data_IF_152674414729
#
_entry.id   IF_152674414729
#
_cell.length_a   1.000
_cell.length_b   1.000
_cell.length_c   1.000
_cell.angle_alpha   90.00
_cell.angle_beta   90.00
_cell.angle_gamma   90.00
#
_symmetry.space_group_name_H-M   'P 1'
#
loop_
_entity.id
_entity.type
_entity.pdbx_description
1 polymer ?
#
# COMPACT_ATOMS: atom_id res chain seq x y z
N UNK A 1 -31.87 4.60 16.78
CA UNK A 1 -31.78 6.42 16.31
C UNK A 1 -30.94 7.10 17.77
N UNK A 2 -29.87 7.84 17.37
CA UNK A 2 -29.43 8.95 17.78
C UNK A 2 -28.71 8.47 19.20
N UNK A 3 -27.54 7.95 19.53
CA UNK A 3 -26.52 8.34 20.26
C UNK A 3 -25.54 7.81 20.45
N UNK A 4 -24.49 7.76 19.33
CA UNK A 4 -23.45 6.74 18.93
C UNK A 4 -22.44 7.34 17.75
N UNK A 5 -23.01 8.26 17.62
CA UNK A 5 -22.53 9.80 16.00
C UNK A 5 -21.86 10.78 16.87
N UNK A 6 -21.77 11.32 18.25
CA UNK A 6 -20.60 12.24 18.37
C UNK A 6 -19.42 12.13 19.04
N UNK A 7 -19.09 10.79 19.04
CA UNK A 7 -17.95 11.16 19.97
C UNK A 7 -16.24 10.59 19.13
N UNK A 8 -16.32 10.80 17.48
CA UNK A 8 -15.30 9.92 16.47
C UNK A 8 -14.99 11.22 16.06
N UNK A 9 -15.33 12.51 15.99
CA UNK A 9 -15.49 13.44 15.55
C UNK A 9 -14.39 14.61 15.84
N UNK A 10 -13.87 14.45 16.94
CA UNK A 10 -12.99 15.41 17.92
C UNK A 10 -11.55 15.19 17.90
N UNK A 11 -11.07 14.38 17.13
CA UNK A 11 -10.01 14.17 16.94
C UNK A 11 -9.15 15.21 16.19
N UNK A 12 -9.50 15.19 15.17
CA UNK A 12 -9.56 16.21 13.75
C UNK A 12 -9.35 17.84 14.37
N UNK A 13 -9.77 18.36 15.12
CA UNK A 13 -9.64 20.13 15.04
C UNK A 13 -7.88 20.27 15.87
N UNK A 14 -6.45 19.42 16.03
CA UNK A 14 -5.92 20.11 16.50
C UNK A 14 -4.64 19.69 15.10
N UNK A 15 -4.31 21.16 14.67
CA UNK A 15 -2.59 21.21 13.66
C UNK A 15 -3.20 21.86 12.66
N UNK A 16 -3.56 22.99 12.94
CA UNK A 16 -3.97 24.31 11.90
C UNK A 16 -2.75 25.01 11.71
N UNK A 17 -1.49 24.05 11.71
CA UNK A 17 0.08 25.37 11.38
C UNK A 17 1.11 24.65 10.45
N UNK A 18 1.11 24.73 9.74
CA UNK A 18 2.66 25.14 8.75
C UNK A 18 2.33 25.17 7.50
N UNK A 19 1.92 26.44 6.96
CA UNK A 19 1.84 27.16 5.34
C UNK A 19 3.23 27.03 4.72
N UNK A 20 3.73 26.38 4.12
CA UNK A 20 4.55 26.94 3.38
C UNK A 20 4.51 25.58 1.91
N UNK A 21 4.82 26.08 0.95
CA UNK A 21 4.70 25.76 0.03
C UNK A 21 6.23 25.07 -0.22
N UNK A 22 6.43 23.99 -0.50
CA UNK A 22 7.56 23.27 -0.89
C UNK A 22 7.37 22.53 -2.75
N UNK A 23 6.81 22.38 -3.26
CA UNK A 23 7.18 21.56 -4.73
C UNK A 23 6.02 20.33 -4.81
N UNK A 24 5.68 20.17 -5.56
CA UNK A 24 4.94 19.22 -6.26
C UNK A 24 5.30 17.97 -5.78
N UNK A 25 4.76 17.46 -5.19
CA UNK A 25 4.23 16.00 -4.83
C UNK A 25 3.60 15.60 -3.47
N UNK A 26 2.74 15.19 -3.56
CA UNK A 26 1.37 14.49 -2.61
C UNK A 26 2.51 13.65 -1.86
N UNK A 27 3.08 14.41 -0.60
CA UNK A 27 3.51 14.11 0.90
C UNK A 27 2.20 12.81 1.41
N UNK A 28 2.22 11.74 1.11
CA UNK A 28 0.93 11.30 1.77
C UNK A 28 0.99 11.58 3.56
N UNK A 29 -0.13 11.29 3.88
CA UNK A 29 0.32 11.51 5.26
C UNK A 29 0.88 9.78 5.82
N UNK A 30 2.05 10.92 6.78
CA UNK A 30 2.64 9.90 7.05
C UNK A 30 2.14 9.01 8.78
N UNK A 31 1.47 7.30 8.05
CA UNK A 31 0.67 6.91 8.38
C UNK A 31 1.89 5.59 9.52
N UNK A 32 1.14 5.47 10.52
CA UNK A 32 1.62 3.94 11.04
C UNK A 32 1.26 2.91 10.41
N UNK A 33 2.13 1.47 10.50
CA UNK A 33 1.83 0.56 10.07
C UNK A 33 0.32 0.02 10.63
N UNK A 34 0.04 0.18 11.37
CA UNK A 34 -1.24 -0.12 11.76
C UNK A 34 -2.28 0.90 11.34
N UNK A 35 -2.27 2.14 11.41
CA UNK A 35 -2.97 3.08 10.57
C UNK A 35 -3.20 2.52 9.16
N UNK A 36 -2.09 2.40 7.78
CA UNK A 36 -2.29 1.89 6.78
C UNK A 36 -2.93 0.23 6.94
N UNK A 37 -2.44 -0.57 7.62
CA UNK A 37 -3.52 -1.48 7.73
C UNK A 37 -4.79 -1.30 7.86
N UNK A 38 -5.43 -0.79 8.77
CA UNK A 38 -6.84 -0.40 9.32
C UNK A 38 -7.15 0.63 8.02
N UNK A 39 -6.76 1.48 7.79
CA UNK A 39 -7.54 2.23 6.06
C UNK A 39 -7.77 1.11 5.03
N UNK A 40 -6.81 0.35 4.39
CA UNK A 40 -6.14 -0.83 3.76
C UNK A 40 -7.58 -1.55 3.62
N UNK A 41 -7.58 -2.41 5.25
CA UNK A 41 -8.72 -3.55 5.33
C UNK A 41 -10.23 -2.92 4.91
N UNK A 42 -10.23 -1.49 5.63
CA UNK A 42 -11.66 -0.61 5.28
C UNK A 42 -12.29 -0.43 4.20
N UNK A 43 -10.81 -0.46 2.89
CA UNK A 43 -11.34 -0.07 1.57
C UNK A 43 -11.75 -1.40 0.80
N UNK A 44 -10.87 -2.63 1.61
CA UNK A 44 -10.84 -3.90 1.00
C UNK A 44 -12.69 -4.39 1.68
N UNK A 45 -13.11 -4.03 2.76
CA UNK A 45 -14.26 -4.24 3.09
C UNK A 45 -14.91 -3.49 2.78
N UNK A 46 -15.04 -2.17 2.19
CA UNK A 46 -15.83 -1.65 1.21
C UNK A 46 -15.91 -1.99 -0.17
N UNK A 47 -15.04 -2.53 -0.51
CA UNK A 47 -15.15 -3.11 -1.87
C UNK A 47 -15.74 -4.77 -2.29
N UNK A 48 -15.16 -5.43 -1.36
CA UNK A 48 -15.43 -6.71 -1.31
C UNK A 48 -16.47 -7.42 -0.45
N UNK A 49 -16.64 -6.12 0.46
CA UNK A 49 -18.12 -6.78 1.49
C UNK A 49 -17.63 -8.08 2.77
N UNK A 50 -16.60 -7.49 2.93
CA UNK A 50 -15.88 -8.32 3.61
C UNK A 50 -16.70 -8.79 4.94
N UNK A 51 -17.30 -9.96 5.48
CA UNK A 51 -18.00 -10.01 7.21
C UNK A 51 -16.57 -10.43 8.25
N UNK A 52 -17.03 -9.92 9.58
CA UNK A 52 -16.23 -9.80 10.60
C UNK A 52 -15.17 -10.39 10.32
N UNK A 53 -14.92 -11.95 10.29
CA UNK A 53 -13.53 -12.76 10.17
C UNK A 53 -12.90 -12.13 8.96
N UNK A 54 -13.44 -12.09 7.81
CA UNK A 54 -12.55 -11.87 7.25
C UNK A 54 -12.13 -10.44 7.01
N UNK A 55 -12.36 -9.17 7.82
CA UNK A 55 -11.74 -8.32 8.29
C UNK A 55 -10.38 -8.61 9.08
N UNK A 56 -10.15 -8.93 10.17
CA UNK A 56 -9.42 -9.36 10.81
C UNK A 56 -8.78 -10.06 10.11
N UNK A 57 -8.42 -11.09 9.17
CA UNK A 57 -7.55 -11.76 8.62
C UNK A 57 -6.62 -10.94 7.83
N UNK A 58 -7.72 -10.16 6.63
CA UNK A 58 -7.16 -9.21 6.35
C UNK A 58 -6.55 -8.11 6.66
N UNK A 59 -6.62 -7.70 8.07
CA UNK A 59 -5.75 -6.72 8.79
C UNK A 59 -4.52 -6.86 8.89
N UNK A 60 -4.54 -8.40 9.43
CA UNK A 60 -2.84 -8.99 9.52
C UNK A 60 -2.63 -9.40 8.18
N UNK A 61 -3.16 -9.66 6.94
CA UNK A 61 -2.15 -9.58 5.91
C UNK A 61 -1.59 -8.18 5.42
N UNK A 62 -2.55 -6.95 6.19
CA UNK A 62 -2.18 -5.71 5.33
C UNK A 62 -1.66 -5.48 6.63
N UNK A 63 -1.04 -5.55 7.85
CA UNK A 63 -0.09 -5.10 8.72
C UNK A 63 0.99 -5.70 8.72
N UNK A 64 1.34 -6.80 8.07
CA UNK A 64 2.75 -7.38 7.64
C UNK A 64 3.20 -6.92 6.28
N UNK A 65 2.11 -6.50 5.19
CA UNK A 65 2.30 -5.45 4.26
C UNK A 65 2.77 -4.41 4.28
N UNK A 66 2.01 -3.39 5.91
CA UNK A 66 2.09 -2.55 5.62
C UNK A 66 4.02 -2.49 6.52
N UNK A 67 4.16 -3.25 7.42
CA UNK A 67 5.46 -3.27 8.27
C UNK A 67 6.94 -3.42 6.95
N UNK A 68 6.77 -4.03 6.70
CA UNK A 68 7.06 -4.74 5.08
C UNK A 68 7.38 -3.23 4.15
N UNK A 69 6.37 -2.48 3.96
CA UNK A 69 6.41 -1.26 3.32
C UNK A 69 7.45 -0.03 4.00
N UNK A 70 7.20 0.02 5.53
CA UNK A 70 7.68 0.95 6.07
C UNK A 70 9.54 0.88 6.10
N UNK A 71 9.90 -0.60 6.63
CA UNK A 71 11.09 -1.45 6.70
C UNK A 71 11.79 -1.05 5.12
N UNK A 72 11.04 -1.35 3.97
CA UNK A 72 11.89 -1.04 2.49
C UNK A 72 12.09 0.72 2.32
N UNK A 73 10.88 1.55 3.04
CA UNK A 73 10.85 2.93 2.84
C UNK A 73 12.49 3.14 3.41
N UNK A 74 12.39 3.09 4.88
CA UNK A 74 13.71 3.17 5.31
C UNK A 74 15.01 2.65 5.37
N UNK A 75 15.21 1.49 4.96
CA UNK A 75 16.32 1.24 3.97
C UNK A 75 16.32 1.95 2.74
N UNK A 76 15.53 2.28 2.22
CA UNK A 76 15.64 3.38 0.51
C UNK A 76 16.78 4.68 0.81
N UNK A 77 15.60 4.95 2.22
CA UNK A 77 15.73 6.66 2.82
C UNK A 77 17.36 6.73 3.15
N UNK A 78 17.55 5.55 3.85
CA UNK A 78 19.09 5.39 4.61
C UNK A 78 20.13 4.93 3.46
N UNK A 79 19.73 4.49 2.30
CA UNK A 79 20.65 4.32 1.14
C UNK A 79 20.63 5.48 0.42
N UNK A 80 19.81 6.06 0.75
CA UNK A 80 19.80 7.44 -0.79
C UNK A 80 20.80 8.14 0.36
N UNK A 81 20.25 8.44 1.31
CA UNK A 81 21.32 9.64 2.56
C UNK A 81 22.84 9.39 2.60
N UNK A 82 23.27 7.77 2.07
CA UNK A 82 24.29 7.47 2.29
C UNK A 82 25.04 8.16 0.42
N UNK A 83 26.56 8.66 0.76
CA UNK A 83 27.61 8.92 0.00
C UNK A 83 27.73 7.27 -1.14
N UNK A 84 27.62 6.01 -0.51
CA UNK A 84 27.57 4.92 -1.28
C UNK A 84 26.33 4.73 -2.33
N UNK A 85 25.36 5.72 -2.72
CA UNK A 85 24.20 5.76 -3.56
C UNK A 85 24.47 4.61 -4.90
N UNK A 86 24.83 3.58 -4.94
CA UNK A 86 25.01 2.48 -6.24
C UNK A 86 23.67 2.25 -6.66
N UNK A 87 23.72 2.09 -8.04
CA UNK A 87 22.61 0.82 -8.61
C UNK A 87 22.96 -0.39 -8.02
N UNK A 88 22.00 -0.69 -7.78
CA UNK A 88 22.18 -2.32 -7.53
C UNK A 88 22.41 -3.49 -8.67
N UNK A 89 23.73 -4.24 -8.49
CA UNK A 89 24.19 -5.28 -8.78
C UNK A 89 22.98 -5.95 -9.74
N UNK A 90 23.43 -6.82 -10.91
CA UNK A 90 22.62 -7.81 -11.56
C UNK A 90 21.57 -8.90 -10.82
N UNK A 91 22.77 -9.21 -9.54
CA UNK A 91 22.21 -10.50 -8.68
C UNK A 91 21.45 -9.85 -7.75
N UNK A 92 21.21 -8.59 -7.22
CA UNK A 92 20.77 -8.01 -6.65
C UNK A 92 19.43 -7.64 -6.91
N UNK A 93 19.24 -7.27 -7.94
CA UNK A 93 18.11 -7.01 -8.94
C UNK A 93 17.27 -8.23 -8.90
N UNK A 94 18.09 -9.41 -9.32
CA UNK A 94 17.61 -10.82 -9.40
C UNK A 94 16.91 -11.55 -8.16
N UNK A 95 17.62 -11.26 -7.03
CA UNK A 95 17.11 -11.68 -5.86
C UNK A 95 16.01 -10.29 -4.87
N UNK A 96 16.02 -9.13 -5.06
CA UNK A 96 14.70 -7.98 -4.79
C UNK A 96 13.73 -8.53 -5.68
N UNK A 97 14.14 -9.33 -6.79
CA UNK A 97 12.66 -9.68 -7.75
C UNK A 97 12.29 -10.42 -7.14
N UNK A 98 12.59 -11.78 -7.03
CA UNK A 98 12.56 -12.73 -6.08
C UNK A 98 11.57 -12.49 -4.73
N UNK A 99 12.22 -12.27 -4.52
CA UNK A 99 11.97 -11.61 -2.60
C UNK A 99 10.58 -11.02 -2.88
N UNK A 100 10.60 -10.22 -4.03
CA UNK A 100 9.29 -9.38 -4.52
C UNK A 100 7.94 -10.46 -4.65
N UNK A 101 8.54 -11.16 -5.84
CA UNK A 101 7.65 -12.30 -6.25
C UNK A 101 7.00 -13.14 -5.04
N UNK A 102 7.77 -13.90 -4.45
CA UNK A 102 7.55 -14.62 -3.16
C UNK A 102 6.24 -14.02 -2.23
N UNK A 103 6.87 -12.98 -2.43
CA UNK A 103 5.82 -12.13 -1.00
C UNK A 103 4.61 -11.93 -1.87
N UNK A 104 4.17 -11.67 -2.71
CA UNK A 104 2.99 -11.85 -3.66
C UNK A 104 2.50 -12.86 -3.54
N UNK A 105 3.11 -13.93 -4.07
CA UNK A 105 3.14 -15.45 -3.98
C UNK A 105 2.23 -15.77 -2.50
N UNK A 106 2.71 -15.36 -1.25
CA UNK A 106 2.12 -15.73 -0.06
C UNK A 106 0.92 -14.75 0.31
N UNK A 107 0.59 -13.24 -0.41
CA UNK A 107 -0.46 -12.73 0.20
C UNK A 107 -0.90 -12.65 -1.14
N UNK A 108 -1.41 -13.57 -2.09
CA UNK A 108 -2.22 -14.09 -2.71
C UNK A 108 -2.71 -15.20 -2.66
N UNK A 109 -1.98 -16.25 -1.82
CA UNK A 109 -2.33 -17.57 -1.27
C UNK A 109 -3.28 -17.35 0.11
N UNK A 110 -2.63 -16.61 0.95
CA UNK A 110 -3.65 -15.67 1.78
C UNK A 110 -4.67 -15.45 1.47
N UNK A 111 -4.87 -14.43 0.90
CA UNK A 111 -6.32 -13.81 0.27
C UNK A 111 -6.79 -14.80 -0.27
N UNK A 112 -6.48 -15.81 -0.98
CA UNK A 112 -7.26 -17.19 -1.48
C UNK A 112 -8.38 -17.75 -0.28
N UNK A 113 -7.35 -18.22 0.72
CA UNK A 113 -8.27 -18.66 1.76
C UNK A 113 -9.16 -18.25 2.46
N UNK A 114 -8.34 -16.64 2.50
CA UNK A 114 -9.68 -15.62 3.66
C UNK A 114 -10.87 -15.04 2.74
N UNK A 115 -10.56 -15.09 1.47
CA UNK A 115 -12.21 -14.54 0.48
C UNK A 115 -12.95 -15.92 -0.29
N UNK A 116 -14.51 -15.97 -0.20
CA UNK A 116 -14.79 -16.36 -1.20
C UNK A 116 -14.21 -16.39 -2.85
N UNK A 117 -15.53 -17.39 -3.40
CA UNK A 117 -14.62 -17.00 -4.79
C UNK A 117 -15.12 -16.06 -5.81
N UNK A 118 -16.46 -15.31 -5.16
CA UNK A 118 -17.26 -14.51 -5.96
C UNK A 118 -15.57 -12.90 -5.28
N UNK A 119 -15.94 -13.13 -4.14
CA UNK A 119 -14.66 -11.63 -3.82
C UNK A 119 -13.22 -11.94 -4.35
N UNK A 120 -12.94 -13.33 -4.23
CA UNK A 120 -11.27 -13.45 -4.51
C UNK A 120 -11.73 -13.25 -6.37
N UNK A 121 -11.99 -13.68 -6.96
CA UNK A 121 -12.15 -13.34 -8.41
C UNK A 121 -12.05 -11.60 -8.85
N UNK A 122 -13.35 -11.08 -7.82
CA UNK A 122 -13.23 -9.52 -8.05
C UNK A 122 -11.89 -8.65 -7.86
N UNK A 123 -11.63 -9.18 -6.75
CA UNK A 123 -9.89 -8.74 -5.84
C UNK A 123 -9.20 -9.20 -6.92
N UNK A 124 -8.85 -10.35 -7.65
CA UNK A 124 -7.91 -10.46 -8.73
C UNK A 124 -8.40 -9.53 -9.93
N UNK A 125 -9.38 -9.55 -10.60
CA UNK A 125 -9.54 -8.44 -11.48
C UNK A 125 -9.02 -6.78 -11.11
N UNK A 126 -9.70 -6.76 -9.91
CA UNK A 126 -9.19 -5.23 -9.18
C UNK A 126 -7.43 -5.38 -8.94
N UNK A 127 -6.90 -6.50 -8.80
CA UNK A 127 -5.16 -6.03 -9.20
C UNK A 127 -4.77 -6.05 -10.49
N UNK A 128 -5.16 -7.09 -11.72
CA UNK A 128 -4.91 -6.87 -12.60
C UNK A 128 -5.30 -5.54 -13.02
N UNK A 129 -5.65 -4.82 -13.69
CA UNK A 129 -6.48 -3.23 -13.52
C UNK A 129 -5.45 -2.50 -12.80
N UNK A 130 -5.18 -2.57 -12.00
CA UNK A 130 -4.36 -1.90 -11.30
C UNK A 130 -2.87 -1.71 -11.82
N UNK A 131 -2.62 -3.48 -11.95
CA UNK A 131 -1.06 -3.79 -12.96
C UNK A 131 -1.66 -3.23 -14.24
N UNK A 132 -2.33 -3.35 -14.86
CA UNK A 132 -2.61 -2.41 -16.25
C UNK A 132 -2.41 -1.05 -16.39
N UNK A 133 -3.37 -0.29 -15.83
CA UNK A 133 -2.95 0.92 -14.98
C UNK A 133 -1.25 1.51 -14.56
N UNK A 134 -0.81 1.01 -14.47
CA UNK A 134 0.56 1.19 -13.68
C UNK A 134 1.56 1.09 -14.87
N UNK A 135 1.36 -0.20 -16.15
CA UNK A 135 2.21 -0.60 -17.20
C UNK A 135 2.12 1.11 -17.71
N UNK A 136 0.65 1.25 -17.83
CA UNK A 136 0.01 2.41 -18.84
C UNK A 136 1.19 3.80 -18.40
N UNK A 137 0.99 4.50 -17.27
CA UNK A 137 1.50 5.03 -16.46
C UNK A 137 2.91 5.25 -16.92
N UNK A 138 3.94 4.07 -16.78
CA UNK A 138 5.33 3.74 -16.95
C UNK A 138 5.38 4.23 -18.84
N UNK A 139 4.92 3.57 -19.18
CA UNK A 139 5.29 3.78 -21.23
C UNK A 139 4.51 5.35 -21.01
N UNK A 140 3.61 6.11 -20.74
CA UNK A 140 3.55 6.88 -21.11
C UNK A 140 4.88 8.61 -20.54
N UNK A 141 5.01 7.54 -19.18
CA UNK A 141 6.47 8.89 -18.80
C UNK A 141 7.84 8.45 -19.58
N UNK A 142 7.79 7.24 -20.02
CA UNK A 142 9.03 6.88 -21.06
C UNK A 142 8.35 7.93 -22.23
N UNK A 143 7.47 7.73 -22.70
CA UNK A 143 7.36 8.53 -24.08
C UNK A 143 7.38 10.17 -23.89
N UNK A 144 7.11 10.90 -22.64
CA UNK A 144 7.31 12.00 -22.49
C UNK A 144 8.75 12.76 -22.00
N UNK A 145 10.17 11.73 -21.96
CA UNK A 145 11.08 11.81 -21.80
C UNK A 145 11.96 11.37 -23.38
N UNK A 146 11.16 11.13 -24.20
CA UNK A 146 11.96 11.20 -25.38
C UNK A 146 11.07 12.36 -26.33
N UNK A 147 10.42 12.29 -26.20
CA UNK A 147 9.58 14.13 -26.96
C UNK A 147 10.73 14.94 -26.14
#
# INVERSE_FOLDING_TARGET
MKKLLILAVAIFAVQMTSAQAKERGQKGMDLTAEEMATIQTKKMTLFLDLNKSQQDDVYQVNLENAKLRKAHLAERKAKKESAEATKPSKEERVAMMNKMLDHKITVKAKMKDILNDEQYQKWEKAQARRHAKMKEKAKNKRKGKRA
#
